data_IF_865303616312
#
_entry.id   IF_865303616312
#
_cell.length_a   1.000
_cell.length_b   1.000
_cell.length_c   1.000
_cell.angle_alpha   90.00
_cell.angle_beta   90.00
_cell.angle_gamma   90.00
#
_symmetry.space_group_name_H-M   'P 1'
#
loop_
_entity.id
_entity.type
_entity.pdbx_description
1 polymer ?
#
# COMPACT_ATOMS: atom_id res chain seq x y z
N UNK A 1 23.74 -6.18 16.43
CA UNK A 1 23.02 -5.45 16.83
C UNK A 1 21.77 -5.42 15.60
N UNK A 2 20.79 -5.19 15.77
CA UNK A 2 19.08 -5.86 15.44
C UNK A 2 18.90 -5.91 14.17
N UNK A 3 18.98 -6.96 13.76
CA UNK A 3 18.32 -7.31 11.84
C UNK A 3 17.02 -7.03 11.86
N UNK A 4 17.07 -5.60 11.44
CA UNK A 4 15.22 -5.34 11.25
C UNK A 4 14.68 -6.21 9.83
N UNK A 5 14.83 -7.19 10.44
CA UNK A 5 13.98 -8.18 8.79
C UNK A 5 12.23 -8.28 9.49
N UNK A 6 11.81 -6.71 9.00
CA UNK A 6 10.69 -6.88 8.85
C UNK A 6 10.21 -7.33 7.35
N UNK A 7 10.35 -8.64 7.37
CA UNK A 7 9.57 -9.68 6.30
C UNK A 7 8.48 -9.13 6.21
N UNK A 8 8.25 -7.57 5.58
CA UNK A 8 6.79 -7.70 4.95
C UNK A 8 6.59 -8.76 4.10
N UNK A 9 5.66 -9.85 4.78
CA UNK A 9 5.51 -11.08 4.43
C UNK A 9 4.93 -10.24 2.64
N UNK A 10 5.60 -10.79 1.83
CA UNK A 10 4.70 -10.68 0.50
C UNK A 10 3.55 -11.13 0.24
N UNK A 11 2.35 -11.15 0.74
CA UNK A 11 1.05 -12.00 0.84
C UNK A 11 0.57 -11.02 -0.54
N UNK A 12 1.01 -11.65 -1.17
CA UNK A 12 0.62 -11.04 -3.08
C UNK A 12 -0.73 -10.38 -2.73
N UNK A 13 -1.39 -9.47 -2.58
CA UNK A 13 -2.75 -9.08 -2.65
C UNK A 13 -3.31 -9.17 -4.13
N UNK A 14 -4.52 -9.44 -3.25
CA UNK A 14 -5.34 -10.15 -4.56
C UNK A 14 -6.54 -9.30 -4.86
N UNK A 15 -7.18 -9.19 -5.69
CA UNK A 15 -8.43 -8.25 -6.10
C UNK A 15 -9.91 -8.39 -5.21
N UNK A 16 -9.75 -7.32 -4.64
CA UNK A 16 -11.08 -7.29 -3.08
C UNK A 16 -9.93 -7.13 -1.94
N UNK A 17 -9.10 -7.26 -1.88
CA UNK A 17 -8.53 -6.99 -0.58
C UNK A 17 -8.24 -5.33 -0.10
N UNK A 18 -8.13 -5.26 0.82
CA UNK A 18 -8.04 -4.28 1.69
C UNK A 18 -7.06 -3.59 1.99
N UNK A 19 -6.70 -2.26 1.23
CA UNK A 19 -4.91 -2.21 1.26
C UNK A 19 -5.43 -0.34 1.87
N UNK A 20 -4.21 -0.49 2.69
CA UNK A 20 -3.58 1.38 2.97
C UNK A 20 -2.88 1.51 1.80
N UNK A 21 -2.44 2.96 1.00
CA UNK A 21 -1.58 3.12 0.14
C UNK A 21 -0.90 4.17 0.97
N UNK A 22 0.54 4.26 0.44
CA UNK A 22 1.68 5.04 0.87
C UNK A 22 1.24 6.99 0.36
N UNK A 23 0.80 7.26 0.99
CA UNK A 23 1.34 8.88 0.68
C UNK A 23 2.49 9.01 -0.06
N UNK A 24 2.03 9.75 -1.12
CA UNK A 24 2.96 9.97 -1.99
C UNK A 24 4.13 11.17 -1.75
N UNK A 25 3.34 12.13 -0.77
CA UNK A 25 4.06 13.32 -0.18
C UNK A 25 5.07 12.82 0.61
N UNK A 26 4.79 11.78 1.53
CA UNK A 26 6.10 11.21 2.59
C UNK A 26 7.87 11.59 1.58
N UNK A 27 8.41 11.49 0.27
CA UNK A 27 9.10 11.43 -0.11
C UNK A 27 9.63 12.69 -0.20
N UNK A 28 10.21 13.34 0.72
CA UNK A 28 11.73 14.29 0.71
C UNK A 28 12.26 14.27 2.67
N UNK A 29 11.16 14.77 2.85
CA UNK A 29 11.80 15.51 4.05
C UNK A 29 11.10 15.09 5.69
N UNK A 30 10.55 13.47 5.50
CA UNK A 30 10.15 13.36 6.97
C UNK A 30 11.13 12.14 7.98
N UNK A 31 11.07 12.39 9.14
CA UNK A 31 11.59 11.94 10.14
C UNK A 31 11.42 10.04 9.92
N UNK A 32 12.00 9.38 10.03
CA UNK A 32 11.69 7.53 10.19
C UNK A 32 10.85 7.45 11.13
N UNK A 33 10.49 8.04 11.95
CA UNK A 33 9.62 7.64 13.38
C UNK A 33 8.20 7.86 12.98
N UNK A 34 7.74 8.64 11.92
CA UNK A 34 5.82 8.35 11.72
C UNK A 34 5.52 7.95 10.79
N UNK A 35 6.29 6.70 10.20
CA UNK A 35 5.63 5.73 8.95
C UNK A 35 4.46 5.71 9.43
N UNK A 36 3.18 5.57 10.55
CA UNK A 36 2.47 5.08 10.33
C UNK A 36 0.95 6.03 10.22
N UNK A 37 1.66 7.55 10.28
CA UNK A 37 0.57 8.35 9.65
C UNK A 37 0.94 8.67 8.26
N UNK A 38 1.65 8.20 7.41
CA UNK A 38 1.89 7.87 5.87
C UNK A 38 0.96 7.19 5.42
N UNK A 39 -0.02 5.88 5.82
CA UNK A 39 -0.84 5.36 5.16
C UNK A 39 -2.12 5.73 5.38
N UNK A 40 -2.53 6.23 3.91
CA UNK A 40 -3.85 6.80 3.45
C UNK A 40 -4.83 5.40 3.22
N UNK A 41 -6.32 5.56 3.66
CA UNK A 41 -7.40 4.72 3.22
C UNK A 41 -7.39 3.95 4.00
N UNK A 42 -8.96 2.97 4.14
CA UNK A 42 -8.96 1.69 3.28
C UNK A 42 -9.12 1.79 2.01
N UNK A 43 -8.60 1.48 0.90
CA UNK A 43 -8.43 1.23 -0.37
C UNK A 43 -8.84 -0.23 -0.70
N UNK A 44 -9.30 -0.46 -2.48
CA UNK A 44 -9.82 -2.33 -2.40
C UNK A 44 -8.34 -2.41 -3.60
N UNK A 45 -8.32 -3.26 -3.86
CA UNK A 45 -7.13 -3.33 -4.96
C UNK A 45 -8.37 -3.93 -5.60
N UNK A 46 -8.67 -3.21 -7.05
CA UNK A 46 -9.34 -3.74 -8.09
C UNK A 46 -8.76 -4.70 -9.37
N UNK A 47 -7.37 -4.80 -9.66
CA UNK A 47 -6.50 -4.81 -10.39
C UNK A 47 -5.01 -5.05 -10.27
N UNK A 48 -4.91 -6.66 -10.45
CA UNK A 48 -3.13 -6.77 -10.56
C UNK A 48 -2.74 -6.86 -11.51
N UNK A 49 -2.13 -5.84 -12.51
CA UNK A 49 -1.35 -5.80 -13.58
C UNK A 49 -0.40 -6.55 -13.46
N UNK A 50 0.77 -7.03 -12.72
CA UNK A 50 1.61 -7.75 -12.68
C UNK A 50 2.25 -7.97 -11.33
N UNK A 51 3.29 -8.17 -11.18
CA UNK A 51 3.74 -9.36 -10.11
C UNK A 51 4.18 -8.33 -8.93
N UNK A 52 4.11 -7.04 -9.33
CA UNK A 52 4.11 -6.12 -7.78
C UNK A 52 3.00 -5.14 -8.13
N UNK A 53 2.39 -4.54 -9.18
CA UNK A 53 1.68 -3.36 -9.43
C UNK A 53 0.24 -3.80 -9.61
N UNK A 54 -0.47 -2.96 -8.53
CA UNK A 54 -2.09 -2.95 -8.31
C UNK A 54 -2.74 -1.37 -8.92
N UNK A 55 -3.91 -1.79 -9.30
CA UNK A 55 -4.47 -0.32 -9.31
C UNK A 55 -5.18 -0.33 -8.44
N UNK A 56 -6.01 0.45 -7.38
CA UNK A 56 -6.45 0.63 -6.51
C UNK A 56 -7.92 1.56 -6.54
N UNK A 57 -8.89 0.84 -5.87
CA UNK A 57 -10.47 1.54 -5.89
C UNK A 57 -10.45 2.22 -4.47
N UNK A 58 -11.21 3.67 -4.44
CA UNK A 58 -11.90 3.41 -3.21
C UNK A 58 -12.96 2.63 -2.85
N UNK A 59 -13.43 2.76 -2.37
CA UNK A 59 -14.74 1.80 -1.25
C UNK A 59 -16.03 3.07 -2.05
N UNK A 60 -15.78 3.79 -2.51
CA UNK A 60 -16.68 4.10 -3.83
C UNK A 60 -16.68 4.14 -5.07
N UNK A 61 -15.93 2.78 -4.96
CA UNK A 61 -15.51 2.04 -6.37
C UNK A 61 -14.98 2.89 -7.40
N UNK A 62 -14.51 4.15 -7.13
CA UNK A 62 -13.85 5.24 -7.65
C UNK A 62 -11.96 4.36 -7.81
N UNK A 63 -11.58 4.12 -9.44
CA UNK A 63 -10.56 4.00 -9.30
C UNK A 63 -9.42 4.75 -9.08
N UNK A 64 -8.37 4.35 -8.75
CA UNK A 64 -7.46 5.79 -8.73
C UNK A 64 -6.51 5.45 -9.95
N UNK A 65 -6.35 6.58 -10.78
CA UNK A 65 -5.47 6.77 -12.11
C UNK A 65 -3.88 6.23 -11.95
N UNK A 66 -3.81 6.22 -11.01
CA UNK A 66 -2.17 5.67 -10.53
C UNK A 66 -2.48 4.65 -10.15
N UNK A 67 -0.92 3.48 -11.17
CA UNK A 67 -0.59 2.29 -10.23
C UNK A 67 -0.10 2.48 -9.25
N UNK A 68 -0.03 1.21 -8.48
CA UNK A 68 0.57 1.69 -6.76
C UNK A 68 1.54 0.50 -7.19
N UNK A 69 2.78 0.29 -6.57
CA UNK A 69 3.43 -0.99 -6.17
C UNK A 69 3.16 -1.31 -5.23
N UNK A 70 3.58 -2.91 -4.85
CA UNK A 70 3.04 -3.67 -3.88
C UNK A 70 3.98 -3.33 -2.86
N UNK A 71 5.14 -2.59 -2.67
CA UNK A 71 6.03 -1.62 -1.15
C UNK A 71 5.07 -0.49 -1.12
N UNK A 72 4.28 0.35 -2.11
CA UNK A 72 3.79 1.06 -1.72
C UNK A 72 2.19 1.24 -1.03
N UNK A 73 1.97 -0.54 -0.45
CA UNK A 73 0.25 -0.74 -0.50
C UNK A 73 1.18 -1.87 0.97
N UNK A 74 -0.29 -1.64 1.45
CA UNK A 74 -0.18 -2.36 3.35
C UNK A 74 -1.36 -3.17 3.25
N UNK A 75 -1.38 -4.28 3.34
CA UNK A 75 -2.42 -5.02 3.63
C UNK A 75 -2.90 -4.65 4.81
N UNK A 76 -4.70 -4.35 4.99
CA UNK A 76 -5.12 -3.94 5.90
C UNK A 76 -5.68 -5.23 6.16
N UNK A 77 -5.51 -6.01 7.45
CA UNK A 77 -6.00 -6.87 8.29
C UNK A 77 -7.24 -6.31 9.15
N UNK A 78 -8.18 -7.15 9.11
CA UNK A 78 -8.97 -6.87 10.13
C UNK A 78 -9.24 -8.43 10.77
#
# INVERSE_FOLDING_TARGET
MTNYNKHIRRRSLEEGDLVLKLRTTAGRDMPPGELDSNWEGPFIVRNALGSNTYKLARQDRTLLLRIWNGNDLRKFYS
#
